data_IF_549103976287
#
_entry.id   IF_549103976287
#
_cell.length_a   1.000
_cell.length_b   1.000
_cell.length_c   1.000
_cell.angle_alpha   90.00
_cell.angle_beta   90.00
_cell.angle_gamma   90.00
#
_symmetry.space_group_name_H-M   'P 1'
#
loop_
_entity.id
_entity.type
_entity.pdbx_description
1 polymer ?
#
# COMPACT_ATOMS: atom_id res chain seq x y z
N UNK A 1 20.78 4.37 15.55
CA UNK A 1 19.52 3.23 15.59
C UNK A 1 18.67 3.60 14.13
N UNK A 2 18.81 2.42 13.50
CA UNK A 2 17.93 2.78 12.08
C UNK A 2 16.58 3.39 11.95
N UNK A 3 16.41 4.38 11.66
CA UNK A 3 15.05 4.63 11.53
C UNK A 3 14.11 4.03 10.51
N UNK A 4 13.26 3.45 10.83
CA UNK A 4 11.88 2.93 10.32
C UNK A 4 11.84 3.45 8.75
N UNK A 5 11.62 5.03 9.14
CA UNK A 5 10.90 5.93 8.22
C UNK A 5 11.77 7.26 8.12
N UNK A 6 11.56 8.23 6.92
CA UNK A 6 11.88 9.22 7.12
C UNK A 6 10.84 9.91 8.22
N UNK A 7 11.13 11.28 9.06
CA UNK A 7 10.22 11.99 9.84
C UNK A 7 9.42 13.12 9.22
N UNK A 8 10.51 13.33 8.37
CA UNK A 8 10.05 14.29 6.83
C UNK A 8 8.97 13.43 6.33
N UNK A 9 8.56 12.27 5.99
CA UNK A 9 7.79 12.13 5.10
C UNK A 9 6.44 12.43 6.04
N UNK A 10 6.44 12.12 7.14
CA UNK A 10 5.25 12.38 8.32
C UNK A 10 4.51 13.45 8.38
N UNK A 11 5.59 14.55 8.37
CA UNK A 11 4.91 15.79 8.59
C UNK A 11 4.38 16.58 6.90
N UNK A 12 5.20 16.08 6.37
CA UNK A 12 4.98 16.39 5.32
C UNK A 12 3.53 16.14 4.64
N UNK A 13 2.73 15.00 4.76
CA UNK A 13 1.76 13.95 4.85
C UNK A 13 0.85 14.99 5.54
N UNK A 14 1.08 15.37 7.09
CA UNK A 14 0.26 16.49 7.56
C UNK A 14 -0.04 17.82 6.79
N UNK A 15 1.04 18.74 6.17
CA UNK A 15 1.18 19.70 5.60
C UNK A 15 0.35 19.40 4.54
N UNK A 16 0.59 18.25 3.38
CA UNK A 16 -0.27 18.08 2.12
C UNK A 16 -1.62 17.53 2.92
N UNK A 17 -2.43 17.27 3.46
CA UNK A 17 -3.96 17.04 3.73
C UNK A 17 -4.05 18.34 4.20
N UNK A 18 -3.50 19.44 5.15
CA UNK A 18 -4.41 20.28 5.09
C UNK A 18 -5.49 20.42 6.20
N UNK A 19 -6.60 21.03 6.30
CA UNK A 19 -7.80 20.83 6.88
C UNK A 19 -8.33 19.50 6.83
N UNK A 20 -8.02 18.55 5.63
CA UNK A 20 -8.88 17.30 5.67
C UNK A 20 -8.56 16.09 6.94
N UNK A 21 -7.37 16.42 7.78
CA UNK A 21 -7.01 15.80 9.26
C UNK A 21 -7.99 15.97 10.00
N UNK A 22 -8.59 16.80 10.08
CA UNK A 22 -9.31 17.55 10.88
C UNK A 22 -10.70 16.14 11.30
N UNK A 23 -11.07 15.65 10.01
CA UNK A 23 -12.12 14.54 9.94
C UNK A 23 -12.00 13.76 10.66
N UNK A 24 -11.05 13.72 11.17
CA UNK A 24 -10.43 12.66 12.34
C UNK A 24 -10.14 13.33 13.06
N UNK A 25 -10.48 13.95 14.07
CA UNK A 25 -10.29 14.96 15.02
C UNK A 25 -11.16 14.08 16.08
N UNK A 26 -11.13 13.72 17.43
CA UNK A 26 -12.02 13.18 18.30
C UNK A 26 -12.39 11.64 17.66
N UNK A 27 -11.86 10.97 17.31
CA UNK A 27 -12.87 9.88 15.67
C UNK A 27 -11.61 8.62 16.70
N UNK A 28 -12.29 7.70 16.63
CA UNK A 28 -11.82 6.39 16.93
C UNK A 28 -11.48 5.57 15.21
N UNK A 29 -10.43 5.39 15.22
CA UNK A 29 -10.23 4.24 14.07
C UNK A 29 -9.58 2.77 14.07
N UNK A 30 -10.00 2.03 13.31
CA UNK A 30 -9.57 0.82 13.72
C UNK A 30 -8.48 0.34 12.39
N UNK A 31 -8.03 0.53 12.05
CA UNK A 31 -6.66 -0.39 11.20
C UNK A 31 -6.37 -1.77 11.42
N UNK A 32 -6.54 -2.60 10.42
CA UNK A 32 -5.93 -3.91 9.94
C UNK A 32 -4.79 -3.76 8.94
N UNK A 33 -3.70 -4.78 9.41
CA UNK A 33 -2.36 -4.87 8.55
C UNK A 33 -1.39 -3.37 9.57
N UNK A 34 -1.76 -2.85 10.45
CA UNK A 34 -0.75 -1.82 10.94
C UNK A 34 0.01 -2.07 11.50
N UNK A 35 0.84 -3.23 10.97
CA UNK A 35 2.26 -3.63 11.28
C UNK A 35 3.40 -3.39 10.08
N UNK A 36 2.63 -3.62 8.96
CA UNK A 36 3.06 -3.75 7.47
C UNK A 36 3.45 -2.51 7.33
N UNK A 37 4.24 -2.20 5.71
CA UNK A 37 4.80 -0.93 5.38
C UNK A 37 3.53 0.15 5.25
N UNK A 38 2.27 -0.14 5.05
CA UNK A 38 1.58 1.30 4.89
C UNK A 38 1.21 1.42 6.26
N UNK A 39 0.52 0.01 6.87
CA UNK A 39 0.30 0.41 8.22
C UNK A 39 0.90 1.22 9.41
N UNK A 40 2.10 1.05 9.38
CA UNK A 40 3.52 1.91 10.16
C UNK A 40 3.23 3.29 9.34
N UNK A 41 3.21 4.03 8.29
CA UNK A 41 3.22 5.02 8.20
C UNK A 41 1.88 5.86 8.63
N UNK A 42 0.19 4.58 8.28
CA UNK A 42 -0.54 5.22 9.34
C UNK A 42 -0.59 5.75 10.69
N UNK A 43 0.11 4.33 11.61
CA UNK A 43 0.23 4.53 12.83
C UNK A 43 1.01 5.73 13.15
N UNK A 44 2.48 6.34 12.16
CA UNK A 44 3.11 7.77 12.52
C UNK A 44 2.32 8.96 12.47
N UNK A 45 1.61 8.69 11.21
CA UNK A 45 0.78 9.69 10.69
C UNK A 45 0.09 10.46 11.96
N UNK A 46 -0.97 9.25 12.61
CA UNK A 46 -1.74 9.15 13.34
C UNK A 46 -1.26 9.82 14.42
N UNK A 47 -0.52 9.45 14.87
CA UNK A 47 0.54 10.17 16.02
C UNK A 47 0.80 11.62 15.82
N UNK A 48 1.48 12.09 14.64
CA UNK A 48 2.26 12.86 14.79
C UNK A 48 0.86 14.02 14.78
N UNK A 49 -0.27 13.87 14.17
CA UNK A 49 -1.37 14.46 13.77
C UNK A 49 -2.15 14.60 15.15
N UNK A 50 -2.14 13.83 15.98
CA UNK A 50 -2.31 14.20 17.39
C UNK A 50 -1.46 15.16 18.57
N UNK A 51 -0.53 14.73 18.03
CA UNK A 51 0.52 16.06 19.03
C UNK A 51 0.08 17.03 18.65
N UNK A 52 0.67 17.02 17.25
CA UNK A 52 0.38 18.68 16.25
C UNK A 52 -1.09 19.35 15.46
N UNK A 53 -1.98 18.29 15.04
CA UNK A 53 -2.38 19.01 14.34
C UNK A 53 -4.00 19.10 14.54
N UNK A 54 -4.12 17.53 15.04
CA UNK A 54 -5.57 17.03 15.65
C UNK A 54 -6.08 18.76 16.66
N UNK A 55 -7.64 19.09 16.63
CA UNK A 55 -8.15 19.98 17.44
C UNK A 55 -7.74 19.01 19.25
N UNK A 56 -8.93 17.75 18.60
CA UNK A 56 -8.81 16.68 19.44
C UNK A 56 -8.49 14.92 18.84
N UNK A 57 -7.67 14.65 20.53
CA UNK A 57 -6.88 13.50 19.48
C UNK A 57 -7.63 12.57 19.36
N UNK A 58 -7.49 11.50 17.89
CA UNK A 58 -8.35 10.37 17.66
C UNK A 58 -7.37 9.14 18.23
N UNK A 59 -8.30 8.17 18.61
CA UNK A 59 -7.99 6.85 19.22
C UNK A 59 -7.45 5.80 18.02
N UNK A 60 -6.47 5.61 17.54
CA UNK A 60 -5.75 4.61 16.82
C UNK A 60 -5.58 3.28 17.37
N UNK A 61 -6.51 2.05 16.46
CA UNK A 61 -6.32 0.93 17.17
C UNK A 61 -5.88 0.01 15.78
N UNK A 62 -4.67 -0.51 16.33
CA UNK A 62 -3.95 -1.37 15.29
C UNK A 62 -3.90 -2.87 15.63
N UNK A 63 -4.52 -3.56 14.59
CA UNK A 63 -4.59 -4.60 14.43
C UNK A 63 -3.88 -5.60 13.61
N UNK A 64 -2.77 -6.73 14.17
CA UNK A 64 -2.19 -7.63 12.93
C UNK A 64 -1.64 -8.31 14.14
N UNK A 65 -1.23 -9.77 13.09
CA UNK A 65 -1.08 -11.07 13.51
C UNK A 65 0.79 -11.50 13.40
N UNK A 66 0.86 -10.10 12.64
CA UNK A 66 2.75 -10.07 12.88
C UNK A 66 3.19 -10.95 11.48
N UNK A 67 2.50 -11.73 10.84
CA UNK A 67 2.99 -13.21 9.83
C UNK A 67 4.08 -12.02 9.24
N UNK A 68 3.83 -10.87 8.19
CA UNK A 68 4.59 -9.89 7.50
C UNK A 68 4.97 -8.79 8.28
N UNK A 69 5.14 -8.44 8.99
CA UNK A 69 5.57 -7.50 9.97
C UNK A 69 6.87 -6.81 9.93
N UNK A 70 7.75 -7.92 9.62
CA UNK A 70 9.41 -8.42 10.11
C UNK A 70 9.46 -7.39 11.50
N UNK A 71 10.98 -7.29 11.25
CA UNK A 71 11.67 -6.91 12.48
C UNK A 71 10.98 -5.29 13.23
N UNK A 72 10.81 -4.23 11.92
CA UNK A 72 10.89 -3.31 12.43
C UNK A 72 9.28 -2.99 12.66
N UNK A 73 8.14 -3.54 12.46
CA UNK A 73 6.32 -3.94 12.68
C UNK A 73 6.11 -4.43 13.56
N UNK A 74 7.57 -5.47 14.59
CA UNK A 74 6.86 -6.17 15.70
C UNK A 74 7.43 -5.32 16.64
N UNK A 75 8.30 -4.04 16.42
CA UNK A 75 8.94 -3.00 17.70
C UNK A 75 7.92 -2.07 18.25
N UNK A 76 6.81 -1.66 17.62
CA UNK A 76 6.15 -0.49 18.08
C UNK A 76 5.34 -0.46 19.07
N UNK A 77 5.70 0.04 20.16
CA UNK A 77 4.83 0.18 21.50
C UNK A 77 3.65 1.09 21.14
N UNK A 78 2.89 0.54 22.27
CA UNK A 78 1.54 1.51 23.01
C UNK A 78 1.76 3.27 22.77
N UNK A 79 1.19 3.52 22.98
CA UNK A 79 1.01 5.20 22.61
C UNK A 79 -0.07 5.69 23.70
N UNK A 80 -0.18 7.07 23.83
CA UNK A 80 -1.40 7.62 24.91
C UNK A 80 -2.96 7.37 23.51
N UNK A 81 -2.48 7.37 22.72
CA UNK A 81 -4.01 7.34 21.72
C UNK A 81 -3.88 6.03 20.54
N UNK A 82 -2.46 5.02 20.77
CA UNK A 82 -2.29 4.04 20.05
C UNK A 82 -2.58 3.01 20.86
N UNK A 83 -3.71 2.03 20.42
CA UNK A 83 -3.42 0.62 21.35
C UNK A 83 -2.76 -0.33 19.92
N UNK A 84 -1.88 -1.52 20.54
CA UNK A 84 -1.96 -2.58 19.58
C UNK A 84 -2.79 -3.64 20.04
N UNK A 85 -3.51 -4.28 18.78
CA UNK A 85 -3.81 -5.45 19.21
C UNK A 85 -3.26 -6.43 18.42
N UNK A 86 -2.62 -7.51 19.09
CA UNK A 86 -2.20 -8.75 18.28
C UNK A 86 -3.29 -9.91 18.26
N UNK A 87 -4.04 -9.88 16.87
CA UNK A 87 -4.87 -10.35 16.27
C UNK A 87 -4.90 -10.85 15.02
N UNK A 88 -5.34 -12.53 14.54
CA UNK A 88 -5.78 -12.45 13.23
C UNK A 88 -7.31 -12.28 12.70
N UNK A 89 -7.64 -11.48 11.79
CA UNK A 89 -8.64 -10.73 11.37
C UNK A 89 -9.61 -11.63 10.69
N UNK A 90 -8.83 -12.95 10.52
CA UNK A 90 -9.90 -13.96 10.05
C UNK A 90 -10.38 -14.84 10.80
N UNK A 91 -10.38 -14.12 12.35
CA UNK A 91 -11.13 -14.93 13.15
C UNK A 91 -12.26 -13.65 13.80
N UNK A 92 -13.36 -13.85 14.62
CA UNK A 92 -13.94 -13.31 15.44
C UNK A 92 -13.50 -11.65 16.19
N UNK A 93 -13.48 -10.57 15.71
CA UNK A 93 -12.96 -9.54 16.53
C UNK A 93 -14.01 -8.64 17.38
N UNK A 94 -13.42 -8.58 18.56
CA UNK A 94 -13.90 -8.46 19.61
C UNK A 94 -13.14 -6.81 19.96
N UNK A 95 -13.62 -5.74 20.05
CA UNK A 95 -13.19 -4.33 20.30
C UNK A 95 -13.57 -4.02 21.52
N UNK A 96 -12.63 -3.61 22.68
CA UNK A 96 -13.52 -2.76 23.68
C UNK A 96 -13.95 -1.80 23.65
N UNK A 97 -14.09 -0.97 22.76
CA UNK A 97 -14.36 0.52 22.11
C UNK A 97 -15.62 0.41 21.85
N UNK A 98 -16.36 1.49 22.65
CA UNK A 98 -18.20 1.23 22.21
C UNK A 98 -18.72 2.44 21.15
N UNK A 99 -17.41 2.58 20.01
CA UNK A 99 -17.74 3.63 19.07
C UNK A 99 -16.36 3.40 18.54
N UNK A 100 -17.01 2.99 16.75
CA UNK A 100 -15.67 3.34 15.93
C UNK A 100 -16.08 3.80 14.64
N UNK A 101 -15.41 4.94 14.23
CA UNK A 101 -15.80 6.09 13.28
C UNK A 101 -15.06 5.24 11.75
N UNK A 102 -13.96 4.75 11.77
CA UNK A 102 -13.51 4.90 10.62
C UNK A 102 -12.90 2.90 10.78
N UNK A 103 -12.70 2.07 9.81
CA UNK A 103 -12.30 0.83 9.43
C UNK A 103 -11.37 0.74 8.60
N UNK A 104 -9.93 0.58 8.55
CA UNK A 104 -9.02 0.75 7.49
C UNK A 104 -8.82 -0.62 7.67
N UNK A 105 -9.41 -1.97 6.30
CA UNK A 105 -8.54 -2.98 5.85
C UNK A 105 -7.97 -2.98 5.36
N UNK A 106 -6.10 -2.69 5.63
CA UNK A 106 -4.94 -3.23 4.94
C UNK A 106 -4.48 -4.47 5.05
N UNK A 107 -4.95 -5.27 6.23
CA UNK A 107 -4.39 -6.71 5.93
C UNK A 107 -4.46 -6.88 4.88
N UNK A 108 -2.89 -7.82 4.36
CA UNK A 108 -3.10 -8.68 3.60
C UNK A 108 -1.41 -9.37 3.13
N UNK A 109 -1.69 -10.54 2.22
CA UNK A 109 -0.30 -11.04 1.86
C UNK A 109 0.05 -10.25 0.65
N UNK A 110 0.76 -9.60 0.37
CA UNK A 110 0.85 -8.10 -0.84
C UNK A 110 2.29 -9.00 -1.46
N UNK A 111 3.42 -9.72 -1.27
CA UNK A 111 4.71 -9.81 -2.06
C UNK A 111 4.35 -11.11 -2.51
N UNK A 112 4.89 -11.15 -3.55
CA UNK A 112 5.09 -12.50 -4.67
C UNK A 112 5.71 -13.46 -3.45
N UNK A 113 6.60 -13.45 -2.58
CA UNK A 113 7.15 -14.39 -1.83
C UNK A 113 6.37 -14.99 -0.96
N UNK A 114 5.48 -13.71 0.00
CA UNK A 114 4.65 -14.27 0.82
C UNK A 114 3.27 -14.87 0.00
N UNK A 115 2.74 -14.39 -0.32
CA UNK A 115 1.39 -15.22 -0.98
C UNK A 115 1.35 -16.49 -1.98
N UNK A 116 2.95 -16.85 -2.35
CA UNK A 116 3.17 -18.13 -2.52
C UNK A 116 3.41 -19.41 -1.94
N UNK A 117 3.91 -18.53 -0.86
CA UNK A 117 4.11 -19.25 1.31
C UNK A 117 3.01 -19.78 1.62
N UNK A 118 1.76 -18.68 1.15
CA UNK A 118 0.96 -18.59 2.31
C UNK A 118 -0.54 -18.60 1.50
N UNK A 119 -0.74 -19.35 0.09
CA UNK A 119 -1.99 -19.12 -0.63
C UNK A 119 -3.48 -19.31 -0.16
N UNK A 120 -3.53 -19.58 0.63
CA UNK A 120 -5.00 -20.26 1.38
C UNK A 120 -5.51 -18.87 2.40
N UNK A 121 -4.32 -18.51 2.95
CA UNK A 121 -4.19 -17.35 4.59
C UNK A 121 -4.41 -15.92 3.32
N UNK A 122 -3.87 -16.15 2.21
CA UNK A 122 -3.97 -14.97 1.05
C UNK A 122 -5.86 -14.76 0.90
N UNK A 123 -6.41 -16.00 0.83
CA UNK A 123 -7.62 -15.96 0.28
C UNK A 123 -8.44 -16.07 1.72
N UNK A 124 -8.28 -16.39 2.52
CA UNK A 124 -8.78 -16.17 4.11
C UNK A 124 -9.14 -14.71 4.46
N UNK A 125 -8.28 -14.26 4.28
CA UNK A 125 -8.42 -12.55 4.80
C UNK A 125 -8.98 -11.67 3.67
N UNK A 126 -8.91 -12.32 2.72
CA UNK A 126 -10.09 -11.48 1.59
C UNK A 126 -11.40 -11.71 1.98
N UNK A 127 -11.63 -13.21 2.35
CA UNK A 127 -12.95 -13.66 2.13
C UNK A 127 -13.34 -13.57 3.35
N UNK A 128 -12.48 -13.98 5.28
CA UNK A 128 -13.17 -13.91 6.45
C UNK A 128 -12.64 -13.00 7.12
N UNK A 129 -11.71 -12.29 6.65
CA UNK A 129 -10.96 -11.24 7.40
C UNK A 129 -11.62 -9.45 7.18
N UNK A 130 -11.54 -9.52 5.49
CA UNK A 130 -12.26 -8.91 5.12
C UNK A 130 -14.47 -9.19 5.40
N UNK A 131 -14.63 -9.94 5.07
CA UNK A 131 -16.36 -9.94 6.24
C UNK A 131 -16.12 -9.52 7.61
N UNK A 132 -15.30 -9.91 8.34
CA UNK A 132 -15.62 -9.51 10.08
C UNK A 132 -14.78 -8.07 9.87
N UNK A 133 -14.22 -7.08 9.11
CA UNK A 133 -14.27 -5.97 9.10
C UNK A 133 -15.43 -5.07 8.68
N UNK A 134 -16.32 -5.81 7.82
CA UNK A 134 -17.37 -4.98 6.96
C UNK A 134 -18.28 -5.19 8.15
N UNK A 135 -18.51 -6.27 9.10
CA UNK A 135 -19.14 -6.44 10.38
C UNK A 135 -18.85 -5.44 11.27
N UNK A 136 -17.56 -5.75 11.49
CA UNK A 136 -17.15 -4.30 12.27
C UNK A 136 -17.93 -2.89 11.91
N UNK A 137 -17.75 -2.99 11.05
CA UNK A 137 -18.34 -1.53 10.27
C UNK A 137 -19.38 -0.99 10.36
N UNK A 138 -20.30 -2.60 9.88
CA UNK A 138 -21.73 -2.12 9.86
C UNK A 138 -22.06 -2.10 11.34
N UNK A 139 -21.39 -2.78 12.48
CA UNK A 139 -22.10 -2.46 13.68
C UNK A 139 -21.94 -1.20 14.26
N UNK A 140 -20.46 -0.64 14.03
CA UNK A 140 -20.79 0.87 14.09
C UNK A 140 -21.37 1.80 13.62
N UNK A 141 -21.59 1.43 12.39
CA UNK A 141 -22.11 2.54 11.67
C UNK A 141 -20.73 3.41 10.74
N UNK A 142 -19.68 3.19 10.90
CA UNK A 142 -18.51 3.25 10.65
C UNK A 142 -17.97 3.50 9.18
N UNK A 143 -17.23 4.31 8.78
CA UNK A 143 -16.63 4.49 6.95
C UNK A 143 -15.44 3.57 7.22
N UNK A 144 -15.79 2.68 6.37
CA UNK A 144 -14.90 1.27 5.83
C UNK A 144 -14.07 1.64 4.67
N UNK A 145 -12.87 1.38 5.00
CA UNK A 145 -11.93 1.40 3.52
C UNK A 145 -11.36 0.20 3.66
N UNK A 146 -11.66 0.00 2.35
CA UNK A 146 -10.65 -1.73 1.65
C UNK A 146 -9.61 -1.17 0.82
N UNK A 147 -8.32 -2.05 0.96
CA UNK A 147 -7.07 -1.75 0.21
C UNK A 147 -7.29 -2.99 -0.68
N UNK A 148 -7.86 -2.71 -1.91
CA UNK A 148 -7.41 -3.70 -3.19
C UNK A 148 -6.02 -3.22 -3.61
N UNK A 149 -6.11 -3.76 -4.66
CA UNK A 149 -4.92 -3.35 -5.77
C UNK A 149 -4.85 -2.91 -7.09
N UNK A 150 -3.84 -2.56 -7.26
CA UNK A 150 -3.61 -2.37 -8.89
C UNK A 150 -4.20 -3.63 -9.91
N UNK A 151 -3.31 -4.62 -8.65
CA UNK A 151 -3.30 -6.36 -9.41
C UNK A 151 -4.51 -6.50 -10.16
N UNK A 152 -5.40 -5.89 -9.25
CA UNK A 152 -7.28 -6.84 -10.09
C UNK A 152 -6.98 -6.13 -11.87
N UNK A 153 -6.65 -5.30 -12.15
CA UNK A 153 -6.49 -4.71 -13.38
C UNK A 153 -5.73 -6.24 -14.57
N UNK A 154 -4.70 -6.85 -13.50
CA UNK A 154 -3.89 -7.75 -14.76
C UNK A 154 -3.48 -6.92 -15.79
N UNK A 155 -2.97 -7.56 -17.15
CA UNK A 155 -2.69 -6.95 -18.22
C UNK A 155 -3.18 -6.54 -18.88
N UNK A 156 -3.83 -5.14 -18.49
CA UNK A 156 -4.84 -4.42 -19.72
C UNK A 156 -4.76 -4.42 -21.40
N UNK A 157 -5.65 -4.60 -21.80
CA UNK A 157 -5.27 -3.73 -23.33
C UNK A 157 -4.97 -2.21 -23.37
N UNK A 158 -3.82 -2.16 -23.79
CA UNK A 158 -2.58 -0.67 -23.84
C UNK A 158 -3.58 0.55 -24.11
N UNK A 159 -5.30 0.51 -24.84
CA UNK A 159 -5.89 1.36 -24.99
C UNK A 159 -6.66 1.88 -23.67
N UNK A 160 -6.49 1.05 -22.72
CA UNK A 160 -7.17 1.51 -21.38
C UNK A 160 -5.46 1.41 -20.35
N UNK A 161 -4.47 2.12 -20.93
CA UNK A 161 -3.75 2.39 -20.06
C UNK A 161 -3.10 3.89 -20.57
N UNK A 162 -3.13 5.06 -19.46
CA UNK A 162 -3.73 4.99 -18.48
C UNK A 162 -4.95 4.29 -17.52
N UNK A 163 -4.79 3.46 -16.46
CA UNK A 163 -6.01 2.36 -16.83
C UNK A 163 -7.15 2.84 -15.46
N UNK A 164 -8.43 3.12 -15.84
CA UNK A 164 -9.82 3.59 -15.07
C UNK A 164 -10.32 2.50 -14.30
N UNK A 165 -10.77 3.09 -13.21
CA UNK A 165 -11.14 2.46 -12.15
C UNK A 165 -12.55 1.66 -12.88
N UNK A 166 -13.19 1.90 -13.71
CA UNK A 166 -13.96 1.24 -14.93
C UNK A 166 -13.70 -0.16 -15.47
N UNK A 167 -12.58 -0.18 -15.68
CA UNK A 167 -12.04 -1.14 -16.43
C UNK A 167 -12.40 -2.99 -15.29
N UNK A 168 -12.50 -3.90 -15.99
CA UNK A 168 -12.84 -5.07 -15.42
C UNK A 168 -11.57 -6.15 -14.31
N UNK A 169 -10.49 -5.32 -15.62
CA UNK A 169 -9.47 -6.29 -15.44
C UNK A 169 -9.12 -7.36 -16.60
N UNK A 170 -7.49 -7.99 -16.32
CA UNK A 170 -7.66 -9.07 -16.93
C UNK A 170 -6.51 -9.90 -16.71
N UNK A 171 -7.15 -10.40 -15.76
CA UNK A 171 -6.50 -11.57 -14.53
C UNK A 171 -7.11 -13.03 -14.51
N UNK A 172 -5.54 -13.77 -14.92
CA UNK A 172 -6.14 -15.06 -14.53
C UNK A 172 -6.67 -15.79 -13.28
N UNK A 173 -7.72 -16.24 -13.10
CA UNK A 173 -7.89 -17.55 -11.88
C UNK A 173 -6.89 -18.55 -11.48
N UNK A 174 -6.24 -18.85 -12.71
CA UNK A 174 -5.07 -19.73 -12.45
C UNK A 174 -4.28 -19.65 -12.66
N UNK A 175 -3.01 -20.04 -11.92
CA UNK A 175 -1.80 -19.47 -12.00
C UNK A 175 -0.90 -18.98 -10.72
N UNK A 176 0.17 -18.65 -10.09
CA UNK A 176 0.62 -18.98 -9.01
C UNK A 176 0.30 -17.46 -8.78
N UNK A 177 0.13 -16.01 -9.22
CA UNK A 177 -0.46 -14.93 -8.52
C UNK A 177 -2.04 -15.32 -8.29
N UNK A 178 -2.51 -15.74 -8.85
CA UNK A 178 -4.24 -15.87 -8.99
C UNK A 178 -4.69 -15.86 -7.45
N UNK A 179 -3.87 -16.15 -6.47
CA UNK A 179 -4.34 -16.02 -4.93
C UNK A 179 -4.69 -14.73 -4.83
N UNK A 180 -3.73 -13.68 -4.86
CA UNK A 180 -3.94 -12.14 -4.41
C UNK A 180 -4.51 -11.54 -5.10
N UNK A 181 -4.35 -12.00 -6.58
CA UNK A 181 -5.33 -11.36 -7.98
C UNK A 181 -6.82 -11.62 -7.56
N UNK A 182 -7.28 -12.80 -7.22
CA UNK A 182 -8.81 -12.95 -6.63
C UNK A 182 -9.00 -12.61 -5.29
N UNK A 183 -8.14 -12.60 -4.55
CA UNK A 183 -8.19 -11.89 -3.23
C UNK A 183 -8.95 -10.57 -3.41
N UNK A 184 -8.23 -9.73 -3.44
CA UNK A 184 -8.45 -8.55 -4.27
C UNK A 184 -10.17 -8.30 -4.53
N UNK A 185 -10.08 -9.22 -5.48
CA UNK A 185 -11.27 -8.81 -6.64
C UNK A 185 -12.44 -9.28 -5.75
N UNK A 186 -12.11 -10.47 -4.97
CA UNK A 186 -13.13 -10.45 -3.78
C UNK A 186 -13.75 -10.04 -2.71
N UNK A 187 -12.60 -9.18 -2.40
CA UNK A 187 -12.61 -8.06 -1.26
C UNK A 187 -13.90 -6.77 -1.80
N UNK A 188 -13.10 -6.83 -2.98
CA UNK A 188 -14.21 -5.41 -3.95
C UNK A 188 -15.81 -6.21 -4.01
N UNK A 189 -15.54 -7.46 -4.19
CA UNK A 189 -17.18 -7.96 -4.22
C UNK A 189 -17.80 -8.05 -2.76
N UNK A 190 -17.01 -8.32 -1.56
CA UNK A 190 -18.10 -8.22 -0.64
C UNK A 190 -18.15 -6.06 -0.12
N UNK A 191 -17.47 -6.21 -0.50
CA UNK A 191 -17.65 -4.35 0.01
C UNK A 191 -18.88 -3.44 -1.03
N UNK A 192 -18.74 -4.21 -1.90
CA UNK A 192 -20.17 -3.73 -2.91
C UNK A 192 -21.15 -4.25 -2.28
N UNK A 193 -21.21 -5.76 -2.47
CA UNK A 193 -22.32 -6.30 -1.17
C UNK A 193 -22.87 -5.58 0.10
N UNK A 194 -21.79 -5.21 1.17
CA UNK A 194 -22.93 -4.90 1.98
C UNK A 194 -22.88 -3.29 1.96
N UNK A 195 -22.05 -2.60 0.78
CA UNK A 195 -22.89 -1.30 0.70
C UNK A 195 -24.41 -1.26 0.03
N UNK A 196 -24.49 -2.14 -0.99
CA UNK A 196 -25.92 -2.71 -1.66
C UNK A 196 -27.11 -3.12 -0.47
N UNK A 197 -26.23 -4.20 0.07
CA UNK A 197 -27.38 -5.22 0.63
C UNK A 197 -27.61 -4.53 2.34
N UNK A 198 -26.71 -3.82 3.18
CA UNK A 198 -26.71 -3.64 4.05
C UNK A 198 -26.39 -2.00 4.67
N UNK A 199 -26.27 -1.55 3.80
CA UNK A 199 -26.10 0.38 3.91
C UNK A 199 -24.91 0.55 4.12
N UNK A 200 -23.59 -0.10 4.43
CA UNK A 200 -22.88 0.20 5.15
C UNK A 200 -21.56 0.89 4.06
N UNK A 201 -21.26 1.75 4.80
CA UNK A 201 -20.63 3.09 3.89
C UNK A 201 -18.89 2.42 3.84
N UNK A 202 -18.50 2.25 2.92
CA UNK A 202 -17.38 1.54 2.50
C UNK A 202 -16.88 2.70 1.24
N UNK A 203 -15.30 2.35 1.03
CA UNK A 203 -15.12 3.10 -0.04
C UNK A 203 -13.50 1.79 -0.11
N UNK A 204 -12.83 1.97 -1.67
CA UNK A 204 -12.48 1.26 -1.80
C UNK A 204 -10.50 1.91 -2.80
N UNK A 205 -9.97 1.37 -2.11
CA UNK A 205 -8.38 1.77 -2.29
C UNK A 205 -8.11 1.32 -3.40
N UNK A 206 -7.24 1.32 -4.57
CA UNK A 206 -6.52 0.42 -5.57
C UNK A 206 -5.16 0.97 -5.69
N UNK A 207 -4.18 0.92 -4.73
CA UNK A 207 -2.79 1.17 -4.71
C UNK A 207 -1.67 1.29 -6.27
N UNK A 208 -1.25 2.16 -6.43
CA UNK A 208 -0.41 1.97 -7.73
C UNK A 208 0.85 2.30 -7.30
N UNK A 209 1.61 0.66 -7.35
CA UNK A 209 3.46 0.99 -7.02
C UNK A 209 3.87 1.76 -5.91
N UNK A 210 3.44 1.73 -5.22
CA UNK A 210 4.00 2.39 -3.74
C UNK A 210 5.10 2.25 -3.27
N UNK A 211 5.97 3.05 -3.10
CA UNK A 211 7.28 2.68 -2.62
C UNK A 211 8.06 4.09 -1.76
N UNK A 212 8.69 3.41 -0.87
CA UNK A 212 9.41 4.53 0.18
C UNK A 212 10.02 3.56 1.31
N UNK A 213 10.92 4.69 2.14
CA UNK A 213 11.34 4.43 3.51
C UNK A 213 10.49 3.24 4.19
N UNK A 214 11.02 2.14 4.47
CA UNK A 214 10.21 1.43 5.34
C UNK A 214 9.59 -0.01 5.10
N UNK A 215 9.95 -0.04 3.39
CA UNK A 215 9.98 -1.16 2.95
C UNK A 215 10.61 -2.41 3.41
N UNK A 216 10.54 -3.99 3.55
CA UNK A 216 11.67 -4.45 3.80
C UNK A 216 12.43 -5.02 3.15
N UNK A 217 13.79 -5.40 3.69
CA UNK A 217 15.05 -5.53 2.20
C UNK A 217 14.77 -6.80 1.77
N UNK A 218 13.84 -7.53 1.98
CA UNK A 218 13.25 -8.98 1.41
C UNK A 218 12.28 -8.98 0.88
N UNK A 219 11.86 -7.78 0.23
CA UNK A 219 10.58 -7.23 -0.12
C UNK A 219 11.08 -7.74 -1.59
N UNK A 220 9.98 -8.46 -2.45
CA UNK A 220 10.84 -9.02 -3.88
C UNK A 220 10.09 -8.05 -4.57
N UNK A 221 9.20 -6.66 -4.54
CA UNK A 221 9.58 -5.69 -5.86
C UNK A 221 10.52 -5.13 -5.82
N UNK A 222 10.34 -4.28 -7.25
CA UNK A 222 11.75 -3.89 -7.93
C UNK A 222 12.50 -2.92 -7.09
N UNK A 223 12.17 -2.02 -6.46
CA UNK A 223 12.91 -1.04 -5.99
C UNK A 223 13.85 -1.91 -4.69
N UNK A 224 13.08 -2.51 -3.98
CA UNK A 224 13.50 -2.97 -2.18
C UNK A 224 14.47 -3.74 -2.98
N UNK A 225 14.32 -4.59 -3.94
CA UNK A 225 15.23 -5.69 -4.43
C UNK A 225 16.83 -4.99 -4.87
N UNK A 226 16.85 -3.80 -5.66
CA UNK A 226 16.99 -3.34 -6.18
C UNK A 226 18.09 -2.17 -5.32
N UNK A 227 17.82 -1.99 -4.19
CA UNK A 227 18.33 -1.06 -3.37
C UNK A 227 19.02 -2.65 -2.47
N UNK A 228 18.55 -3.68 -1.97
CA UNK A 228 18.98 -4.80 -1.24
C UNK A 228 20.15 -5.01 -2.01
N UNK A 229 20.20 -5.67 -3.75
CA UNK A 229 21.62 -5.61 -4.55
C UNK A 229 22.37 -4.51 -4.83
N UNK A 230 22.41 -3.43 -5.10
CA UNK A 230 22.98 -2.12 -4.97
C UNK A 230 24.08 -2.08 -3.31
N UNK A 231 23.09 -2.63 -2.05
CA UNK A 231 23.97 -2.42 -1.03
C UNK A 231 25.03 -3.65 -0.55
N UNK A 232 24.53 -4.83 -1.03
CA UNK A 232 25.19 -5.93 -1.45
C UNK A 232 26.74 -5.51 -2.66
N UNK A 233 26.56 -4.99 -3.00
CA UNK A 233 27.50 -4.56 -4.38
C UNK A 233 27.06 -5.51 -5.78
N UNK A 234 26.13 -6.10 -5.83
CA UNK A 234 25.57 -7.05 -6.90
C UNK A 234 24.93 -5.83 -7.90
N UNK A 235 25.30 -7.32 -9.02
CA UNK A 235 24.84 -6.32 -10.41
C UNK A 235 23.18 -6.32 -10.00
N UNK A 236 22.42 -5.63 -10.72
CA UNK A 236 20.91 -5.79 -10.54
C UNK A 236 20.28 -6.39 -11.78
N UNK A 237 18.80 -6.85 -11.63
CA UNK A 237 18.41 -8.13 -12.10
C UNK A 237 17.38 -7.28 -12.79
N UNK A 238 17.09 -7.22 -14.37
CA UNK A 238 15.90 -7.04 -14.70
C UNK A 238 15.34 -8.04 -16.06
N UNK A 239 14.13 -8.55 -15.42
CA UNK A 239 13.63 -9.46 -16.30
C UNK A 239 13.12 -9.30 -17.47
N UNK A 240 13.11 -10.23 -18.68
CA UNK A 240 13.00 -9.97 -20.01
C UNK A 240 13.97 -8.87 -20.75
N UNK A 241 13.26 -8.09 -21.47
CA UNK A 241 14.37 -7.35 -22.65
C UNK A 241 14.11 -6.08 -21.87
N UNK A 242 13.36 -5.77 -20.49
CA UNK A 242 13.49 -4.47 -19.80
C UNK A 242 12.46 -3.20 -20.25
N UNK A 243 11.60 -3.70 -21.29
CA UNK A 243 10.84 -2.77 -21.71
C UNK A 243 9.51 -2.66 -21.11
N UNK A 244 9.58 -3.42 -19.91
CA UNK A 244 7.91 -2.99 -18.99
C UNK A 244 8.07 -1.98 -18.48
N UNK A 245 6.64 -0.81 -18.48
CA UNK A 245 6.96 0.30 -17.63
C UNK A 245 5.60 0.42 -16.56
N UNK A 246 6.53 1.31 -15.76
CA UNK A 246 5.60 1.42 -14.47
C UNK A 246 5.17 3.24 -14.21
N UNK A 247 4.55 3.17 -13.49
CA UNK A 247 4.69 4.81 -12.80
C UNK A 247 4.89 4.48 -11.37
N UNK A 248 5.79 5.40 -10.77
CA UNK A 248 6.12 5.13 -9.05
C UNK A 248 5.56 6.13 -8.34
N UNK A 249 4.49 5.55 -7.36
CA UNK A 249 4.02 6.39 -6.31
C UNK A 249 4.88 6.44 -5.04
N UNK A 250 5.45 7.80 -4.77
CA UNK A 250 6.35 7.56 -3.31
C UNK A 250 5.29 7.42 -1.96
N UNK A 251 5.50 7.04 -1.22
CA UNK A 251 4.65 6.72 -0.11
C UNK A 251 4.31 8.14 1.06
N UNK A 252 4.82 9.11 0.71
CA UNK A 252 4.24 10.81 1.37
C UNK A 252 2.94 10.50 0.49
N UNK A 253 2.92 10.67 -1.09
CA UNK A 253 1.45 11.19 -1.45
C UNK A 253 1.01 9.87 -1.59
N UNK A 254 1.14 8.72 -1.48
CA UNK A 254 0.28 7.75 -1.29
C UNK A 254 -1.04 7.76 0.05
N UNK A 255 -0.03 8.38 1.16
CA UNK A 255 -0.76 8.32 2.55
C UNK A 255 -1.69 9.81 2.40
N UNK A 256 -1.11 10.41 1.59
CA UNK A 256 -1.48 11.73 1.76
C UNK A 256 -3.29 10.77 0.57
N UNK A 257 -3.23 10.49 -0.54
CA UNK A 257 -4.06 10.05 -1.29
C UNK A 257 -5.18 9.37 -0.65
N UNK A 258 -4.91 8.19 0.66
CA UNK A 258 -5.51 7.55 0.95
C UNK A 258 -6.50 8.17 1.95
N UNK A 259 -5.87 8.63 2.77
CA UNK A 259 -6.46 9.60 3.45
C UNK A 259 -7.07 10.60 3.37
N UNK A 260 -7.72 10.98 2.56
CA UNK A 260 -8.34 11.67 1.40
C UNK A 260 -9.54 11.30 1.08
N UNK A 261 -9.12 9.32 1.04
CA UNK A 261 -10.48 9.00 0.25
C UNK A 261 -11.08 8.59 1.55
N UNK A 262 -10.25 7.58 2.63
CA UNK A 262 -10.97 7.41 4.30
C UNK A 262 -11.76 8.54 4.78
N UNK A 263 -11.24 10.50 4.58
CA UNK A 263 -12.37 11.23 4.47
C UNK A 263 -13.11 11.66 4.39
N UNK A 264 -12.77 11.70 2.61
CA UNK A 264 -13.93 12.26 1.43
C UNK A 264 -14.14 11.44 0.52
N UNK A 265 -14.12 10.35 0.29
CA UNK A 265 -14.67 9.27 -0.69
C UNK A 265 -15.93 8.76 -0.51
N UNK A 266 -16.24 8.86 -1.39
CA UNK A 266 -18.02 8.57 -2.09
C UNK A 266 -18.08 7.29 -1.60
N UNK A 267 -18.82 7.01 -0.56
CA UNK A 267 -19.94 5.54 -0.25
C UNK A 267 -20.10 4.74 -1.98
N UNK A 268 -19.65 3.74 -1.53
CA UNK A 268 -20.38 2.16 -2.72
C UNK A 268 -18.63 2.70 -4.02
N UNK A 269 -17.84 4.08 -3.87
CA UNK A 269 -17.05 4.07 -5.00
C UNK A 269 -15.45 3.50 -4.64
N UNK A 270 -15.10 3.37 -5.56
CA UNK A 270 -13.71 2.44 -6.11
C UNK A 270 -12.47 3.74 -6.36
N UNK A 271 -11.45 4.27 -5.77
CA UNK A 271 -10.28 5.21 -6.05
C UNK A 271 -8.65 4.55 -6.35
N UNK A 272 -8.56 4.91 -7.95
CA UNK A 272 -7.08 4.66 -8.09
C UNK A 272 -6.42 5.61 -7.16
N UNK A 273 -5.23 5.40 -6.43
CA UNK A 273 -4.01 6.65 -5.80
C UNK A 273 -2.54 5.56 -5.85
N UNK A 274 -2.64 6.81 -7.08
CA UNK A 274 -0.80 6.89 -7.18
C UNK A 274 -0.08 8.25 -8.20
N UNK A 275 0.63 7.62 -8.75
CA UNK A 275 1.23 8.65 -9.65
C UNK A 275 0.86 8.45 -10.82
N UNK A 276 0.18 9.07 -11.70
CA UNK A 276 0.41 8.97 -13.56
C UNK A 276 1.77 9.04 -14.04
N UNK A 277 3.06 9.79 -13.41
CA UNK A 277 3.33 10.23 -14.06
C UNK A 277 5.13 10.83 -13.57
N UNK A 278 5.88 10.26 -14.18
CA UNK A 278 6.70 9.62 -15.38
C UNK A 278 6.20 8.31 -15.27
N UNK A 279 5.79 8.14 -16.21
CA UNK A 279 5.63 6.43 -17.09
C UNK A 279 7.12 5.94 -17.51
N UNK A 280 7.57 4.96 -16.74
CA UNK A 280 9.19 4.59 -17.26
C UNK A 280 9.70 3.37 -17.11
N UNK A 281 10.70 3.06 -18.42
CA UNK A 281 10.91 1.01 -18.29
C UNK A 281 11.69 1.44 -17.42
N UNK A 282 12.03 -0.79 -17.23
CA UNK A 282 12.70 -1.07 -16.19
C UNK A 282 14.51 -0.40 -16.63
N UNK A 283 14.65 0.01 -17.53
CA UNK A 283 16.01 0.61 -18.14
C UNK A 283 15.80 1.69 -17.67
N UNK A 284 15.11 2.76 -18.06
CA UNK A 284 15.30 4.38 -18.11
C UNK A 284 15.21 4.48 -16.12
N UNK A 285 14.52 3.34 -15.57
CA UNK A 285 14.68 3.07 -14.13
C UNK A 285 16.28 3.06 -13.17
N UNK A 286 17.26 1.86 -13.93
CA UNK A 286 18.72 2.14 -14.03
C UNK A 286 18.90 3.43 -13.88
N UNK A 287 19.23 3.88 -14.88
CA UNK A 287 19.31 5.24 -15.60
C UNK A 287 19.15 6.33 -14.33
N UNK A 288 17.87 6.51 -13.99
CA UNK A 288 17.49 7.24 -12.94
C UNK A 288 18.25 7.21 -11.48
N UNK A 289 18.69 5.73 -11.26
CA UNK A 289 19.47 5.21 -10.02
C UNK A 289 20.65 5.39 -9.64
N UNK A 290 21.24 5.94 -11.43
CA UNK A 290 22.65 5.84 -11.54
C UNK A 290 22.71 7.57 -11.29
N UNK A 291 21.73 8.21 -11.81
CA UNK A 291 22.25 9.17 -11.79
C UNK A 291 21.94 9.79 -10.53
N UNK A 292 20.96 9.10 -9.70
CA UNK A 292 20.68 9.77 -8.20
C UNK A 292 22.10 9.15 -7.20
N UNK A 293 22.68 8.15 -7.51
CA UNK A 293 24.12 7.66 -6.80
C UNK A 293 25.30 8.08 -7.35
N UNK A 294 24.99 9.09 -8.40
CA UNK A 294 26.60 9.13 -9.47
C UNK A 294 27.35 8.62 -9.21
N UNK A 295 26.95 7.21 -9.64
CA UNK A 295 27.90 6.11 -10.17
C UNK A 295 27.03 4.97 -11.43
N UNK A 296 27.59 4.48 -12.29
CA UNK A 296 27.27 3.71 -12.69
C UNK A 296 26.49 2.57 -11.62
N UNK A 297 25.50 1.55 -12.59
CA UNK A 297 25.11 -0.08 -11.93
C UNK A 297 25.08 -1.03 -12.84
N UNK A 298 25.96 -1.65 -12.40
CA UNK A 298 25.98 -3.19 -12.91
C UNK A 298 24.63 -3.45 -12.99
N UNK A 299 24.32 -3.86 -14.22
CA UNK A 299 22.73 -4.91 -14.31
C UNK A 299 22.92 -5.80 -15.13
N UNK A 300 22.01 -7.49 -15.09
CA UNK A 300 22.25 -8.17 -15.99
C UNK A 300 20.54 -7.77 -16.51
N UNK A 301 20.30 -8.30 -17.76
CA UNK A 301 19.14 -9.18 -18.73
C UNK A 301 19.09 -10.12 -18.52
N UNK A 302 18.00 -10.76 -17.60
CA UNK A 302 17.55 -12.39 -17.46
C UNK A 302 16.52 -12.52 -17.35
N UNK A 303 15.92 -14.32 -17.72
CA UNK A 303 14.99 -14.45 -18.25
C UNK A 303 13.89 -14.66 -16.56
N UNK A 304 12.72 -14.60 -16.87
CA UNK A 304 11.23 -15.02 -16.06
C UNK A 304 11.67 -15.84 -15.52
N UNK A 305 12.46 -16.21 -13.62
CA UNK A 305 12.13 -17.29 -13.09
C UNK A 305 10.39 -18.20 -13.20
N UNK A 306 10.90 -19.52 -12.86
CA UNK A 306 9.59 -19.88 -13.12
C UNK A 306 8.69 -19.51 -11.85
N UNK A 307 9.35 -19.14 -10.85
CA UNK A 307 8.88 -18.65 -9.53
C UNK A 307 7.76 -17.51 -9.91
N UNK A 308 8.71 -16.01 -10.75
CA UNK A 308 7.65 -15.01 -10.95
C UNK A 308 7.52 -15.08 -12.77
N UNK A 309 6.45 -15.41 -13.13
CA UNK A 309 5.72 -15.45 -14.07
C UNK A 309 5.72 -14.36 -15.12
N UNK A 310 6.00 -14.31 -16.29
CA UNK A 310 6.49 -13.52 -17.60
C UNK A 310 4.78 -13.28 -17.82
N UNK A 311 3.38 -13.26 -16.91
CA UNK A 311 2.60 -12.98 -16.96
C UNK A 311 2.49 -11.25 -16.48
N UNK A 312 3.35 -10.69 -16.04
CA UNK A 312 3.23 -9.59 -15.38
C UNK A 312 2.89 -8.60 -16.39
N UNK A 313 2.34 -7.53 -16.42
CA UNK A 313 1.87 -6.28 -17.15
C UNK A 313 2.71 -5.31 -17.70
N UNK A 314 2.75 -5.56 -18.88
CA UNK A 314 3.83 -4.82 -19.65
C UNK A 314 3.52 -3.22 -19.49
N UNK A 315 2.39 -2.75 -19.12
CA UNK A 315 2.21 -1.16 -19.25
C UNK A 315 1.53 -1.36 -17.62
N UNK A 316 1.71 -0.55 -16.22
CA UNK A 316 0.96 0.12 -15.29
C UNK A 316 0.99 1.21 -15.11
N UNK A 317 -0.20 1.97 -15.30
CA UNK A 317 -0.21 3.49 -15.23
C UNK A 317 -1.44 3.65 -14.26
N UNK A 318 -1.53 4.55 -13.37
CA UNK A 318 -3.18 4.31 -13.04
C UNK A 318 -4.19 5.87 -13.60
N UNK A 319 -4.73 5.65 -14.33
CA UNK A 319 -6.05 7.15 -14.42
C UNK A 319 -6.34 7.60 -13.16
N UNK A 320 -6.01 8.26 -12.31
CA UNK A 320 -6.11 9.64 -11.54
C UNK A 320 -6.96 10.46 -11.10
N UNK A 321 -8.04 10.42 -12.59
CA UNK A 321 -8.56 12.00 -12.71
C UNK A 321 -9.84 11.55 -11.85
N UNK A 322 -10.73 10.38 -11.30
CA UNK A 322 -11.88 10.16 -10.21
C UNK A 322 -10.85 11.27 -9.44
N UNK A 323 -9.81 10.29 -8.96
CA UNK A 323 -9.22 10.98 -7.26
C UNK A 323 -8.85 12.68 -7.41
N UNK A 324 -8.41 12.89 -8.63
CA UNK A 324 -8.58 14.75 -8.70
C UNK A 324 -9.45 15.08 -8.55
N UNK A 325 -10.88 15.14 -9.25
CA UNK A 325 -11.97 15.42 -9.21
C UNK A 325 -12.53 15.71 -8.06
N UNK A 326 -13.23 14.26 -7.29
CA UNK A 326 -13.47 14.19 -5.74
C UNK A 326 -13.08 14.56 -5.02
N UNK A 327 -11.73 14.42 -4.72
CA UNK A 327 -10.49 14.14 -3.76
C UNK A 327 -9.53 15.55 -3.74
N UNK A 328 -9.71 16.19 -4.53
CA UNK A 328 -8.33 16.98 -4.62
C UNK A 328 -7.31 16.85 -4.62
N UNK A 329 -6.74 15.39 -5.08
CA UNK A 329 -5.61 14.88 -4.85
C UNK A 329 -4.71 14.76 -6.25
N UNK A 330 -3.70 15.72 -5.69
CA UNK A 330 -2.85 15.39 -6.74
C UNK A 330 -1.06 14.84 -6.23
N UNK A 331 -0.59 13.82 -7.18
CA UNK A 331 0.61 13.70 -6.23
C UNK A 331 1.82 14.56 -5.98
N UNK A 332 2.14 15.35 -5.60
CA UNK A 332 3.82 16.49 -5.19
C UNK A 332 4.92 15.67 -5.57
N UNK A 333 5.85 14.31 -5.00
CA UNK A 333 6.87 13.76 -5.16
C UNK A 333 7.46 13.39 -6.36
N UNK A 334 8.13 14.19 -6.91
CA UNK A 334 8.41 13.61 -8.23
C UNK A 334 9.82 12.53 -8.13
N UNK A 335 9.53 11.64 -9.29
CA UNK A 335 10.37 10.35 -9.52
C UNK A 335 11.65 10.45 -8.86
N UNK A 336 12.03 11.49 -9.42
CA UNK A 336 13.70 12.07 -8.70
C UNK A 336 13.81 12.09 -8.00
N UNK A 337 13.03 12.81 -6.80
CA UNK A 337 13.08 12.72 -5.66
C UNK A 337 12.74 12.08 -4.61
N UNK A 338 11.57 11.09 -4.74
CA UNK A 338 11.64 9.85 -4.34
C UNK A 338 12.44 8.99 -4.23
N UNK A 339 13.14 8.43 -5.15
CA UNK A 339 14.16 7.96 -5.58
C UNK A 339 15.29 8.20 -4.86
N UNK A 340 15.93 9.37 -4.58
CA UNK A 340 16.91 10.24 -3.68
C UNK A 340 16.61 9.79 -2.45
N UNK A 341 15.31 9.63 -2.16
CA UNK A 341 15.20 9.70 -0.32
C UNK A 341 15.19 8.49 -0.27
N UNK A 342 14.56 7.23 -0.85
CA UNK A 342 14.63 6.04 -1.12
C UNK A 342 16.19 5.42 -0.91
N UNK A 343 16.69 5.86 -1.92
CA UNK A 343 18.33 5.20 -1.70
C UNK A 343 18.69 5.78 -0.45
N UNK A 344 18.85 6.90 -0.17
CA UNK A 344 19.69 7.57 0.77
C UNK A 344 19.27 6.71 1.98
N UNK A 345 18.37 7.02 2.57
CA UNK A 345 17.24 5.55 3.49
C UNK A 345 17.56 4.60 3.25
N UNK A 346 17.54 3.50 2.28
CA UNK A 346 17.79 2.05 2.07
C UNK A 346 19.38 1.87 2.32
N UNK A 347 20.27 2.87 2.27
CA UNK A 347 21.58 2.79 2.01
C UNK A 347 22.42 2.40 3.75
N UNK A 348 21.03 3.15 4.34
CA UNK A 348 21.63 3.35 6.09
C UNK A 348 20.40 1.87 6.45
N UNK A 349 19.28 1.75 5.93
CA UNK A 349 18.37 0.81 7.06
C UNK A 349 18.96 -0.88 6.33
N UNK A 350 18.96 -1.28 5.19
CA UNK A 350 19.88 -2.75 4.90
C UNK A 350 21.24 -2.80 5.16
N UNK A 351 21.03 -4.52 4.85
CA UNK A 351 22.42 -5.22 5.55
C UNK A 351 22.87 -5.29 4.22
N UNK A 352 22.40 -5.71 2.92
CA UNK A 352 23.33 -6.50 1.55
C UNK A 352 23.20 -8.16 1.62
N UNK A 353 21.63 -8.60 2.62
CA UNK A 353 21.86 -9.40 3.23
C UNK A 353 20.82 -9.81 1.83
N UNK A 354 21.16 -11.11 0.70
CA UNK A 354 20.64 -10.69 -0.43
C UNK A 354 20.34 -12.42 -0.24
N UNK A 355 18.66 -12.61 -0.45
CA UNK A 355 18.17 -13.95 0.02
C UNK A 355 17.74 -14.74 -1.44
#
# INVERSE_FOLDING_TARGET
MNMPFLKSDIAEIAQHLGEAVQAFSGKTIVMSGARGFLGRYFTETFDYLNQHVLKEPCRFIGLDNLLTAGEAGAKIDDRPNFKFVNCDVCKPLELEENRVDYVIHAAGIASPFYYRAYPLETLDVAINGTRNMLELATKHQARMTFFSSSEIYGDPDPRHVPTPESYRGSVSCRGPRACYDESKRVGETLCHIYHEKFGTVSTTIRPFNVYGPGMQETDYRVLPNFASRIKAGQPLNIYGVGTQTRTFCYITDAIVGFLLVLAHGVPGDVYNIGNPTPEISMRDLVIAIEKILGRPVDYNVIEYPDSYPADEPLRRCPDIRKARLQLKYEPRISLEEGLRRFFSWSNQAYSGQIQ
#
